data_IF_331870500124
#
_entry.id   IF_331870500124
#
_cell.length_a   1.000
_cell.length_b   1.000
_cell.length_c   1.000
_cell.angle_alpha   90.00
_cell.angle_beta   90.00
_cell.angle_gamma   90.00
#
_symmetry.space_group_name_H-M   'P 1'
#
loop_
_entity.id
_entity.type
_entity.pdbx_description
1 polymer ?
#
# COMPACT_ATOMS: atom_id res chain seq x y z
N UNK A 1 -8.23 5.79 40.55
CA UNK A 1 -9.47 4.43 39.40
C UNK A 1 -9.13 5.79 38.49
N UNK A 2 -9.19 6.74 38.23
CA UNK A 2 -9.47 7.68 37.05
C UNK A 2 -8.28 7.75 36.41
N UNK A 3 -6.89 7.89 37.08
CA UNK A 3 -5.51 7.85 36.05
C UNK A 3 -5.30 6.43 35.16
N UNK A 4 -6.01 5.43 35.59
CA UNK A 4 -5.59 4.08 35.10
C UNK A 4 -6.49 4.38 33.49
N UNK A 5 -7.29 5.05 33.42
CA UNK A 5 -8.44 4.84 31.84
C UNK A 5 -7.63 5.83 30.87
N UNK A 6 -6.81 7.07 31.43
CA UNK A 6 -6.38 7.92 30.57
C UNK A 6 -5.42 7.37 30.04
N UNK A 7 -4.62 6.47 31.02
CA UNK A 7 -3.16 5.92 30.01
C UNK A 7 -3.70 4.73 29.21
N UNK A 8 -5.36 4.03 29.41
CA UNK A 8 -5.45 3.00 28.44
C UNK A 8 -6.20 3.44 27.08
N UNK A 9 -6.68 4.73 27.48
CA UNK A 9 -7.24 5.34 26.01
C UNK A 9 -6.31 5.86 25.27
N UNK A 10 -5.12 6.43 25.67
CA UNK A 10 -4.26 6.95 25.24
C UNK A 10 -3.65 5.75 24.38
N UNK A 11 -3.10 4.56 24.86
CA UNK A 11 -2.31 3.60 24.16
C UNK A 11 -3.34 2.66 23.28
N UNK A 12 -4.26 2.85 23.37
CA UNK A 12 -5.25 2.10 22.24
C UNK A 12 -5.48 3.49 20.82
N UNK A 13 -5.31 4.47 20.96
CA UNK A 13 -5.41 5.53 19.90
C UNK A 13 -3.70 5.81 19.16
N UNK A 14 -2.89 5.52 20.06
CA UNK A 14 -1.64 5.70 19.35
C UNK A 14 -1.06 4.42 18.28
N UNK A 15 -2.06 2.99 19.27
CA UNK A 15 -2.22 1.80 18.46
C UNK A 15 -2.77 2.07 17.08
N UNK A 16 -3.95 2.41 17.20
CA UNK A 16 -4.56 2.73 15.73
C UNK A 16 -4.00 3.33 14.83
N UNK A 17 -3.52 4.87 14.80
CA UNK A 17 -2.79 5.45 14.65
C UNK A 17 -1.69 4.89 13.62
N UNK A 18 -0.88 4.03 14.30
CA UNK A 18 0.23 3.28 13.06
C UNK A 18 -0.27 2.21 12.80
N UNK A 19 -1.06 1.27 12.49
CA UNK A 19 -1.97 0.60 11.28
C UNK A 19 -2.23 1.36 10.06
N UNK A 20 -2.22 2.39 10.11
CA UNK A 20 -2.98 3.41 8.94
C UNK A 20 -1.39 3.28 8.11
N UNK A 21 -0.34 3.60 8.76
CA UNK A 21 1.19 3.60 7.81
C UNK A 21 1.62 2.81 7.01
N UNK A 22 1.20 1.29 7.44
CA UNK A 22 2.13 0.15 6.96
C UNK A 22 1.79 -0.30 5.68
N UNK A 23 0.48 0.38 5.10
CA UNK A 23 0.63 -0.23 3.63
C UNK A 23 1.37 -0.09 3.00
N UNK A 24 1.65 -1.38 1.96
CA UNK A 24 2.85 -1.36 1.29
C UNK A 24 2.70 -0.21 0.01
N UNK A 25 3.97 -0.31 -0.22
CA UNK A 25 3.86 1.22 -1.61
C UNK A 25 3.41 0.36 -2.82
N UNK A 26 2.75 1.70 -4.11
CA UNK A 26 1.77 1.44 -4.86
C UNK A 26 1.76 2.45 -5.42
N UNK A 27 1.29 2.02 -7.13
CA UNK A 27 1.36 3.27 -7.76
C UNK A 27 0.41 4.57 -7.16
N UNK A 28 1.60 6.00 -7.73
CA UNK A 28 1.02 7.14 -7.07
C UNK A 28 0.95 7.69 -8.39
N UNK A 29 1.71 7.64 -9.30
CA UNK A 29 1.80 8.64 -10.72
C UNK A 29 1.31 7.52 -11.97
N UNK A 30 0.72 8.52 -12.63
CA UNK A 30 0.35 8.31 -13.86
C UNK A 30 1.23 7.28 -15.27
N UNK A 31 0.72 5.77 -14.80
CA UNK A 31 1.31 4.50 -15.98
C UNK A 31 2.21 4.11 -14.72
N UNK A 32 2.37 4.24 -13.66
CA UNK A 32 3.49 3.35 -12.95
C UNK A 32 2.16 1.73 -12.42
N UNK A 33 3.04 0.88 -12.38
CA UNK A 33 2.65 -0.66 -12.04
C UNK A 33 3.65 -0.98 -11.69
N UNK A 34 2.78 -2.12 -10.58
CA UNK A 34 3.26 -2.94 -9.13
C UNK A 34 3.41 -4.46 -9.56
N UNK A 35 4.42 -4.72 -8.97
CA UNK A 35 3.83 -6.77 -9.26
C UNK A 35 4.59 -7.12 -7.88
N UNK A 36 3.82 -7.81 -6.96
CA UNK A 36 4.45 -7.78 -5.56
C UNK A 36 4.22 -9.25 -5.39
N UNK A 37 5.12 -9.79 -4.76
CA UNK A 37 5.82 -11.32 -4.87
C UNK A 37 5.92 -12.10 -3.12
N UNK A 38 5.75 -13.10 -2.77
CA UNK A 38 5.66 -13.64 -1.42
C UNK A 38 7.45 -13.98 -1.78
N UNK A 39 7.56 -14.63 -0.49
CA UNK A 39 8.95 -14.49 0.25
C UNK A 39 9.34 -16.17 -0.83
N UNK A 40 8.94 -16.39 -1.85
CA UNK A 40 9.41 -17.55 -2.63
C UNK A 40 9.51 -17.21 -3.61
N UNK A 41 9.24 -15.74 -4.23
CA UNK A 41 9.43 -15.05 -5.46
C UNK A 41 8.37 -14.96 -6.47
N UNK A 42 7.35 -15.45 -5.66
CA UNK A 42 5.75 -15.71 -6.52
C UNK A 42 4.84 -14.49 -6.58
N UNK A 43 4.35 -14.15 -7.51
CA UNK A 43 3.43 -13.22 -7.94
C UNK A 43 1.61 -13.43 -7.29
N UNK A 44 1.72 -12.61 -6.33
CA UNK A 44 0.57 -12.49 -5.32
C UNK A 44 -0.56 -11.49 -5.13
N UNK A 45 0.54 -10.77 -5.65
CA UNK A 45 -0.45 -9.27 -6.28
C UNK A 45 0.19 -8.44 -7.46
N UNK A 46 -1.04 -7.16 -8.09
CA UNK A 46 -0.49 -6.07 -8.95
C UNK A 46 -1.51 -4.85 -8.44
N UNK A 47 -0.72 -4.03 -8.72
CA UNK A 47 -1.33 -2.99 -8.62
C UNK A 47 -0.68 -2.05 -10.29
N UNK A 48 -1.60 -0.84 -10.38
CA UNK A 48 -1.75 -0.08 -11.69
C UNK A 48 -2.41 1.05 -11.31
N UNK A 49 -1.69 2.73 -11.85
CA UNK A 49 -2.60 3.31 -12.60
C UNK A 49 -2.62 3.63 -13.80
N UNK A 50 -3.55 3.22 -14.44
CA UNK A 50 -3.41 3.58 -16.36
C UNK A 50 -3.31 4.67 -16.39
N UNK A 51 -2.88 4.98 -17.94
CA UNK A 51 -2.13 6.47 -18.47
C UNK A 51 -3.62 6.98 -18.58
N UNK A 52 -4.84 6.86 -18.38
CA UNK A 52 -6.11 7.06 -18.06
C UNK A 52 -6.33 8.06 -16.64
N UNK A 53 -5.39 7.53 -15.92
CA UNK A 53 -5.62 7.82 -14.61
C UNK A 53 -6.69 6.91 -13.61
N UNK A 54 -7.13 5.55 -14.25
CA UNK A 54 -7.91 4.60 -13.70
C UNK A 54 -6.86 3.62 -12.62
N UNK A 55 -7.45 3.29 -11.17
CA UNK A 55 -6.61 2.88 -10.49
C UNK A 55 -6.90 1.45 -10.73
N UNK A 56 -6.23 0.17 -10.99
CA UNK A 56 -6.51 -1.16 -10.54
C UNK A 56 -5.48 -1.67 -9.67
N UNK A 57 -6.46 -2.56 -8.49
CA UNK A 57 -5.46 -3.63 -7.82
C UNK A 57 -6.12 -4.49 -7.44
N UNK A 58 -5.08 -5.53 -7.37
CA UNK A 58 -5.40 -7.55 -7.40
C UNK A 58 -4.56 -8.22 -6.50
N UNK A 59 -5.09 -8.90 -5.65
CA UNK A 59 -4.38 -9.69 -4.93
C UNK A 59 -3.86 -9.15 -3.65
N UNK A 60 -2.75 -9.25 -3.64
CA UNK A 60 -1.90 -8.90 -1.76
C UNK A 60 -0.96 -7.87 -2.15
N UNK A 61 -0.68 -6.83 -1.90
CA UNK A 61 0.36 -5.44 -1.33
C UNK A 61 1.29 -6.60 -0.48
N UNK A 62 2.94 -6.83 -1.10
CA UNK A 62 3.55 -7.29 -0.20
C UNK A 62 5.09 -6.02 -0.27
N UNK A 63 6.06 -5.93 0.91
CA UNK A 63 6.85 -5.35 1.11
C UNK A 63 7.87 -5.95 -0.15
N UNK A 64 8.05 -6.87 -0.87
CA UNK A 64 9.13 -7.42 -1.83
C UNK A 64 7.93 -6.94 -3.07
N UNK A 65 8.47 -6.18 -3.85
CA UNK A 65 7.73 -5.79 -5.32
C UNK A 65 8.86 -5.44 -6.37
N UNK A 66 8.12 -5.16 -7.54
CA UNK A 66 9.17 -4.41 -8.43
C UNK A 66 7.81 -3.72 -8.86
N UNK A 67 8.71 -2.79 -9.16
CA UNK A 67 7.96 -1.15 -10.05
C UNK A 67 8.35 -0.89 -11.53
N UNK A 68 6.94 -0.33 -12.12
CA UNK A 68 7.87 -0.29 -13.68
C UNK A 68 6.78 1.00 -14.12
N UNK A 69 7.00 1.77 -15.60
CA UNK A 69 6.20 2.58 -15.98
C UNK A 69 5.74 2.04 -17.19
N UNK A 70 4.58 2.46 -17.86
CA UNK A 70 3.71 2.22 -19.15
C UNK A 70 4.26 2.89 -19.64
N UNK A 71 4.40 2.86 -20.75
CA UNK A 71 4.78 4.21 -22.12
C UNK A 71 3.40 4.88 -22.03
N UNK A 72 3.06 5.80 -21.63
CA UNK A 72 1.94 6.63 -21.85
C UNK A 72 2.14 7.83 -23.12
N UNK A 73 1.17 7.62 -23.83
CA UNK A 73 1.12 8.81 -24.97
C UNK A 73 0.81 10.21 -24.16
N UNK A 74 2.06 10.95 -24.69
CA UNK A 74 1.56 12.58 -24.22
C UNK A 74 0.18 13.54 -24.92
N UNK A 75 -0.25 13.62 -23.82
CA UNK A 75 -1.55 14.49 -24.06
C UNK A 75 -1.54 15.59 -24.32
#
# INVERSE_FOLDING_TARGET
MRKSFALGLGLVAALVATVALARPPGPDEIGEFYVYFDASGKVVGQAQLSCEGVYSESGVRTASYSVGHLVCNPR
#
